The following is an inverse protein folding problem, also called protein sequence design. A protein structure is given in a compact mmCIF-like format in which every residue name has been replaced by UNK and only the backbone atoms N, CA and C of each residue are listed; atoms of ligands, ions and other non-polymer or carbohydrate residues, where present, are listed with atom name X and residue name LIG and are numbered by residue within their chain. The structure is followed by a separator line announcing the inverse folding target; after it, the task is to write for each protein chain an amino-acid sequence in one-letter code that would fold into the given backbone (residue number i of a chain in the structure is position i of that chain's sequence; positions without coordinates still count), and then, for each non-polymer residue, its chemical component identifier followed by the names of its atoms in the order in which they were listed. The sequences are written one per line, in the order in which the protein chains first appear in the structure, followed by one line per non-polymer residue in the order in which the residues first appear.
data_IF_753856949428
#
_entry.id   IF_753856949428
#
_cell.length_a   1.000
_cell.length_b   1.000
_cell.length_c   1.000
_cell.angle_alpha   90.00
_cell.angle_beta   90.00
_cell.angle_gamma   90.00
#
_symmetry.space_group_name_H-M   'P 1'
#
loop_
_entity.id
_entity.type
_entity.pdbx_description
1 polymer ?
#
# COMPACT_ATOMS: atom_id res chain seq x y z
N UNK A 1 -1.11 38.74 0.98
CA UNK A 1 -0.38 37.35 1.29
C UNK A 1 0.14 38.25 2.77
N UNK A 2 -0.43 38.06 4.10
CA UNK A 2 0.20 38.39 5.14
C UNK A 2 1.13 38.42 5.32
N UNK A 3 1.89 36.81 4.97
CA UNK A 3 3.42 36.56 5.25
C UNK A 3 4.42 37.42 4.77
N UNK A 4 3.73 37.60 3.52
CA UNK A 4 4.82 38.58 2.84
C UNK A 4 5.32 39.93 2.62
N UNK A 5 4.45 40.55 4.01
CA UNK A 5 4.81 41.51 4.94
C UNK A 5 6.17 41.27 6.15
N UNK A 6 6.04 40.75 6.58
CA UNK A 6 6.70 39.99 7.67
C UNK A 6 7.96 40.29 8.01
N UNK A 7 8.48 40.68 8.56
CA UNK A 7 10.36 40.18 8.92
C UNK A 7 10.49 39.08 8.60
N UNK A 8 11.63 39.03 8.57
CA UNK A 8 12.28 37.46 7.86
C UNK A 8 12.52 36.62 8.90
N UNK A 9 12.91 36.86 9.94
CA UNK A 9 12.63 36.37 11.10
C UNK A 9 10.98 35.53 11.65
N UNK A 10 10.31 36.56 11.53
CA UNK A 10 8.49 35.68 12.30
C UNK A 10 8.26 35.28 10.83
N UNK A 11 8.77 35.34 9.38
CA UNK A 11 8.36 34.79 8.26
C UNK A 11 8.97 33.26 8.70
N UNK A 12 10.47 33.40 8.55
CA UNK A 12 10.77 31.50 8.94
C UNK A 12 10.30 30.93 10.10
N UNK A 13 10.05 31.87 11.15
CA UNK A 13 9.34 30.64 12.34
C UNK A 13 7.76 30.18 12.10
N UNK A 14 7.07 30.87 11.14
CA UNK A 14 5.84 30.69 10.42
C UNK A 14 5.86 29.65 9.73
N UNK A 15 6.64 29.94 8.59
CA UNK A 15 7.51 28.77 7.62
C UNK A 15 7.89 27.51 8.21
N UNK A 16 8.64 27.38 9.21
CA UNK A 16 9.26 26.13 9.74
C UNK A 16 7.92 25.40 10.79
N UNK A 17 6.70 26.53 11.29
CA UNK A 17 6.08 25.37 11.80
C UNK A 17 4.87 24.65 10.61
N UNK A 18 4.71 25.18 9.30
CA UNK A 18 3.40 24.42 8.38
C UNK A 18 4.66 22.75 7.89
N UNK A 19 3.73 22.11 8.34
CA UNK A 19 4.00 20.80 7.17
C UNK A 19 4.63 21.20 5.94
N UNK A 20 6.13 19.59 5.48
CA UNK A 20 6.32 20.32 3.98
C UNK A 20 5.57 20.65 2.88
N UNK A 21 4.56 20.04 3.03
CA UNK A 21 3.99 20.14 1.83
C UNK A 21 3.07 21.36 1.79
N UNK A 22 2.48 22.29 2.82
CA UNK A 22 2.12 23.91 2.72
C UNK A 22 3.68 24.38 2.91
N UNK A 23 4.75 24.26 3.01
CA UNK A 23 5.85 25.24 3.03
C UNK A 23 5.54 25.17 1.26
N UNK A 24 5.70 23.78 0.54
CA UNK A 24 5.69 23.79 -0.58
C UNK A 24 5.12 24.56 -1.50
N UNK A 25 3.45 24.87 -0.85
CA UNK A 25 2.21 25.34 -1.74
C UNK A 25 2.85 26.80 -1.59
N UNK A 26 2.97 26.97 -0.08
CA UNK A 26 2.84 28.55 0.29
C UNK A 26 4.22 29.48 -0.43
N UNK A 27 5.53 28.88 -0.29
CA UNK A 27 6.34 29.77 -1.05
C UNK A 27 6.26 29.41 -2.44
N UNK A 28 5.25 29.00 -3.05
CA UNK A 28 5.02 29.24 -4.64
C UNK A 28 4.03 29.97 -5.19
N UNK A 29 3.95 30.92 -3.59
CA UNK A 29 3.08 31.92 -3.61
C UNK A 29 3.46 33.57 -4.47
N UNK A 30 4.40 33.41 -3.77
CA UNK A 30 4.96 34.87 -4.13
C UNK A 30 6.77 34.59 -4.62
N UNK A 31 7.41 35.09 -5.48
CA UNK A 31 9.16 35.03 -5.88
C UNK A 31 9.42 35.52 -4.18
N UNK A 32 9.14 36.41 -3.64
CA UNK A 32 9.86 36.74 -2.65
C UNK A 32 9.98 35.44 -1.52
N UNK A 33 8.71 35.06 -0.98
CA UNK A 33 8.64 33.60 -0.24
C UNK A 33 9.71 32.51 -0.69
N UNK A 34 9.60 32.21 -2.49
CA UNK A 34 10.15 31.36 -3.12
C UNK A 34 11.83 31.41 -2.98
N UNK A 35 12.31 32.39 -3.18
CA UNK A 35 13.89 33.09 -2.51
C UNK A 35 14.19 32.90 -1.26
N UNK A 36 13.36 33.25 -0.60
CA UNK A 36 13.84 33.45 0.83
C UNK A 36 13.86 31.88 1.38
N UNK A 37 12.69 31.10 1.32
CA UNK A 37 13.24 29.74 1.41
C UNK A 37 14.24 29.37 0.76
N UNK A 38 14.55 29.33 -0.65
CA UNK A 38 15.63 28.69 -0.78
C UNK A 38 16.89 29.31 -0.13
N UNK A 39 16.93 30.49 -0.26
CA UNK A 39 18.18 30.74 0.68
C UNK A 39 18.31 30.79 2.28
N UNK A 40 17.75 30.49 3.09
CA UNK A 40 17.46 29.86 4.51
C UNK A 40 17.68 28.46 4.34
N UNK A 41 18.37 28.35 5.42
CA UNK A 41 19.16 26.72 5.18
C UNK A 41 18.31 25.43 5.70
N UNK A 42 17.62 25.82 6.60
CA UNK A 42 16.81 25.04 7.45
C UNK A 42 15.04 24.85 6.49
N UNK A 43 14.42 25.74 5.73
CA UNK A 43 13.38 26.22 4.81
C UNK A 43 13.85 25.63 3.35
N UNK A 44 15.20 25.63 3.08
CA UNK A 44 15.50 25.22 1.69
C UNK A 44 15.66 23.43 2.01
N UNK A 45 16.50 23.10 3.18
CA UNK A 45 16.24 21.59 3.30
C UNK A 45 15.01 20.62 3.43
N UNK A 46 13.89 21.34 3.98
CA UNK A 46 12.30 21.21 4.35
C UNK A 46 11.96 20.87 2.37
N UNK A 47 12.68 21.60 1.92
CA UNK A 47 12.25 21.95 0.46
C UNK A 47 12.63 21.08 -0.80
N UNK A 48 14.02 20.44 -0.06
CA UNK A 48 14.59 19.34 -1.12
C UNK A 48 13.37 18.20 -0.80
N UNK A 49 12.65 18.51 -2.45
CA UNK A 49 12.01 17.60 -2.91
C UNK A 49 11.97 15.52 -2.55
N UNK A 50 11.41 14.71 -1.09
CA UNK A 50 12.36 13.58 -0.99
C UNK A 50 10.81 13.11 -0.85
N UNK A 51 10.55 12.45 -1.54
CA UNK A 51 9.48 11.61 -1.59
C UNK A 51 9.57 10.66 -0.79
N UNK A 52 8.66 9.61 -0.32
CA UNK A 52 8.92 8.56 0.76
C UNK A 52 7.60 7.76 0.80
N UNK A 53 7.49 6.56 0.27
CA UNK A 53 7.19 5.41 0.75
C UNK A 53 6.69 5.06 2.76
N UNK A 54 6.09 5.38 2.77
CA UNK A 54 6.02 4.69 4.71
C UNK A 54 5.19 3.44 4.63
N UNK A 55 5.91 2.46 4.94
CA UNK A 55 4.68 1.38 5.93
C UNK A 55 5.25 1.34 7.36
N UNK A 56 3.91 1.22 7.63
CA UNK A 56 3.59 1.15 9.70
C UNK A 56 2.93 -0.03 9.78
N UNK A 57 4.29 -1.44 10.48
CA UNK A 57 3.87 -2.55 10.81
C UNK A 57 3.88 -3.09 12.06
N UNK A 58 2.40 -3.06 12.71
CA UNK A 58 2.31 -3.83 14.02
C UNK A 58 2.26 -5.40 13.66
N UNK A 59 3.31 -6.32 14.77
CA UNK A 59 2.91 -7.72 15.30
C UNK A 59 3.33 -8.32 14.43
N UNK A 60 4.23 -8.02 13.53
CA UNK A 60 4.87 -9.72 12.93
C UNK A 60 5.41 -10.32 13.75
N UNK A 61 5.10 -11.70 14.34
CA UNK A 61 5.93 -12.59 14.88
C UNK A 61 7.08 -12.76 13.87
N UNK A 62 8.42 -12.94 14.44
CA UNK A 62 9.70 -13.13 13.79
C UNK A 62 10.44 -14.48 14.60
N UNK A 63 10.95 -15.52 14.49
CA UNK A 63 11.73 -16.20 15.01
C UNK A 63 13.07 -15.30 15.08
N UNK A 64 13.58 -15.19 16.25
CA UNK A 64 14.88 -14.49 16.10
C UNK A 64 15.86 -15.88 15.48
N UNK A 65 16.63 -14.91 14.34
CA UNK A 65 17.64 -15.87 13.64
C UNK A 65 18.57 -16.61 14.77
N UNK A 66 18.95 -15.85 15.68
CA UNK A 66 20.18 -16.71 16.85
C UNK A 66 19.02 -17.21 17.94
N UNK A 67 18.36 -16.78 18.97
CA UNK A 67 17.84 -17.08 19.92
C UNK A 67 16.49 -18.16 19.54
N UNK A 68 16.16 -18.15 18.20
CA UNK A 68 14.65 -18.95 18.05
C UNK A 68 13.77 -18.59 18.92
N UNK A 69 13.69 -17.72 19.87
CA UNK A 69 12.60 -17.31 20.19
C UNK A 69 11.34 -15.82 20.09
N UNK A 70 10.51 -16.72 19.69
CA UNK A 70 9.04 -15.58 18.81
C UNK A 70 9.98 -14.25 19.63
N UNK A 71 10.06 -13.20 18.47
CA UNK A 71 9.93 -11.86 18.81
C UNK A 71 9.02 -10.71 18.04
N UNK A 72 8.23 -10.03 18.89
CA UNK A 72 7.42 -9.44 18.27
C UNK A 72 7.70 -8.28 17.98
N UNK A 73 7.88 -8.19 16.21
CA UNK A 73 8.03 -6.70 15.89
C UNK A 73 7.28 -6.38 15.59
N UNK A 74 7.43 -4.70 15.85
CA UNK A 74 6.91 -3.50 15.78
C UNK A 74 8.01 -2.88 15.24
N UNK A 75 7.78 -1.77 13.74
CA UNK A 75 8.22 -1.32 13.18
C UNK A 75 7.85 -0.53 12.37
N UNK A 76 8.30 1.16 11.72
CA UNK A 76 7.90 2.30 10.93
C UNK A 76 8.93 2.06 9.79
N UNK A 77 8.84 1.63 8.66
CA UNK A 77 9.76 1.21 7.65
C UNK A 77 9.63 2.55 6.54
N UNK A 78 10.48 2.99 5.85
CA UNK A 78 10.29 4.09 5.06
C UNK A 78 11.38 4.09 3.82
N UNK A 79 10.56 3.93 2.63
CA UNK A 79 11.84 3.75 1.46
C UNK A 79 11.76 4.91 0.63
N UNK A 80 12.80 5.68 0.70
CA UNK A 80 13.00 7.27 0.31
C UNK A 80 13.49 6.85 -0.88
N UNK A 81 12.74 7.53 -2.10
CA UNK A 81 13.08 7.81 -3.17
C UNK A 81 13.57 9.25 -3.35
N UNK A 82 14.60 9.75 -4.11
CA UNK A 82 15.04 11.03 -4.52
C UNK A 82 14.72 11.51 -6.04
N UNK A 83 13.80 12.60 -6.00
CA UNK A 83 12.59 13.11 -7.09
C UNK A 83 13.25 12.93 -8.48
N UNK A 84 14.12 13.10 -8.88
CA UNK A 84 15.29 12.78 -10.01
C UNK A 84 16.34 11.34 -10.68
N UNK A 85 15.73 10.38 -9.45
CA UNK A 85 16.73 9.47 -9.53
C UNK A 85 15.53 8.15 -10.59
N UNK A 86 15.80 8.05 -11.90
CA UNK A 86 15.04 7.43 -12.66
C UNK A 86 15.73 5.21 -12.66
N UNK A 87 16.53 5.75 -11.58
CA UNK A 87 17.29 3.99 -11.01
C UNK A 87 16.39 3.75 -9.59
N UNK A 88 15.74 2.73 -9.98
CA UNK A 88 15.83 1.79 -8.83
C UNK A 88 15.93 1.76 -7.29
N UNK A 89 16.49 2.70 -6.98
CA UNK A 89 17.77 2.65 -6.02
C UNK A 89 16.84 3.29 -4.95
N UNK A 90 15.90 2.37 -4.15
CA UNK A 90 15.47 3.28 -2.79
C UNK A 90 16.14 2.34 -1.58
N UNK A 91 16.27 3.55 -1.18
CA UNK A 91 17.06 3.60 0.14
C UNK A 91 15.93 2.79 1.26
N UNK A 92 16.12 1.86 2.21
CA UNK A 92 15.20 1.73 3.06
C UNK A 92 15.89 1.96 3.90
N UNK A 93 15.35 2.56 5.27
CA UNK A 93 15.54 2.99 6.59
C UNK A 93 14.29 2.44 7.34
N UNK A 94 14.63 1.85 8.68
CA UNK A 94 13.49 1.28 9.33
C UNK A 94 13.70 1.93 11.00
N UNK A 95 12.70 1.57 11.75
CA UNK A 95 12.62 2.47 12.85
C UNK A 95 12.19 1.19 13.95
N UNK A 96 12.84 0.21 14.28
CA UNK A 96 12.13 -0.64 15.02
C UNK A 96 12.05 0.07 16.60
N UNK A 97 10.81 -0.33 17.24
CA UNK A 97 10.80 0.41 18.63
C UNK A 97 10.95 -0.98 19.70
N UNK A 98 11.91 -1.28 20.59
CA UNK A 98 12.17 -2.26 21.56
C UNK A 98 11.52 -1.69 23.02
N UNK A 99 11.30 -2.73 23.99
CA UNK A 99 11.32 -2.44 25.38
C UNK A 99 11.64 -3.80 26.06
N UNK A 100 12.26 -3.55 27.41
CA UNK A 100 12.56 -4.39 28.12
C UNK A 100 12.92 -5.96 28.20
N UNK A 101 11.68 -6.36 27.60
CA UNK A 101 11.20 -7.93 27.82
C UNK A 101 11.58 -8.82 26.32
N UNK A 102 11.87 -7.88 25.51
CA UNK A 102 12.33 -8.11 23.74
C UNK A 102 13.66 -9.11 23.68
N UNK A 103 13.57 -9.90 22.95
CA UNK A 103 14.96 -10.66 22.54
C UNK A 103 15.73 -9.85 21.99
N UNK A 104 16.86 -9.51 23.08
CA UNK A 104 17.79 -8.50 22.34
C UNK A 104 19.10 -9.31 21.19
N UNK A 105 18.72 -10.68 20.79
CA UNK A 105 19.62 -11.42 20.21
C UNK A 105 19.18 -11.51 18.41
N UNK A 106 18.07 -10.33 17.78
CA UNK A 106 17.86 -10.35 16.68
C UNK A 106 17.93 -8.99 16.12
N UNK A 107 18.46 -8.84 14.77
CA UNK A 107 18.29 -7.90 13.96
C UNK A 107 19.40 -6.69 14.09
N UNK A 108 21.43 -7.09 13.89
CA UNK A 108 21.60 -6.37 13.43
C UNK A 108 22.67 -6.65 12.12
N UNK A 109 21.85 -6.63 11.45
CA UNK A 109 22.80 -7.38 9.78
C UNK A 109 23.26 -5.65 9.38
N UNK A 110 22.56 -4.57 9.64
CA UNK A 110 22.82 -3.49 8.67
C UNK A 110 23.17 -2.36 10.08
N UNK A 111 23.58 -1.14 9.80
CA UNK A 111 24.39 -0.08 10.77
C UNK A 111 22.99 0.16 11.19
N UNK A 112 23.02 -0.39 12.19
CA UNK A 112 21.60 0.63 13.42
C UNK A 112 21.95 0.97 14.58
N UNK A 113 21.09 2.34 14.53
CA UNK A 113 21.85 3.49 14.86
C UNK A 113 20.57 3.58 16.31
N UNK A 114 21.00 3.94 17.39
CA UNK A 114 20.41 3.55 18.77
C UNK A 114 19.66 5.38 18.86
N UNK A 115 18.38 5.34 18.93
CA UNK A 115 17.84 6.94 19.50
C UNK A 115 17.24 6.80 20.78
N UNK A 116 17.31 7.59 21.38
CA UNK A 116 16.84 7.71 22.75
C UNK A 116 15.31 8.16 22.98
N UNK A 117 13.89 7.27 23.44
CA UNK A 117 12.59 7.88 23.18
C UNK A 117 12.53 9.65 23.10
N UNK A 118 13.31 9.78 24.43
CA UNK A 118 12.61 11.36 24.55
C UNK A 118 13.16 12.33 23.07
N UNK A 119 13.86 12.25 22.47
CA UNK A 119 14.43 12.79 21.58
C UNK A 119 13.14 12.74 20.26
N UNK A 120 11.82 12.11 20.33
CA UNK A 120 10.73 12.45 19.48
C UNK A 120 10.14 13.52 20.60
N UNK A 121 10.26 14.10 21.18
CA UNK A 121 9.68 15.40 21.79
C UNK A 121 10.57 16.67 21.46
N UNK A 122 11.13 16.67 20.45
CA UNK A 122 12.08 17.39 19.89
C UNK A 122 12.06 17.25 18.20
N UNK A 123 10.95 17.34 17.64
CA UNK A 123 11.10 16.64 16.65
C UNK A 123 11.99 17.31 15.71
N UNK A 124 12.11 18.65 15.40
CA UNK A 124 13.11 19.23 14.79
C UNK A 124 14.00 19.23 14.95
N UNK A 125 14.81 18.70 16.02
CA UNK A 125 16.47 17.75 16.44
C UNK A 125 16.73 16.56 15.76
N UNK A 126 15.79 15.85 15.77
CA UNK A 126 15.21 14.64 15.77
C UNK A 126 15.89 14.41 13.78
N UNK A 127 14.64 15.42 13.55
CA UNK A 127 14.75 15.52 12.15
C UNK A 127 15.99 16.08 11.40
N UNK A 128 16.69 17.01 11.61
CA UNK A 128 17.38 17.57 11.17
C UNK A 128 19.19 16.71 11.22
N UNK A 129 19.44 16.25 12.55
CA UNK A 129 20.07 15.49 13.04
C UNK A 129 20.30 14.06 13.10
N UNK A 130 19.62 13.40 12.96
CA UNK A 130 18.96 12.01 12.62
C UNK A 130 18.85 11.40 11.70
N UNK A 131 17.48 11.97 11.06
CA UNK A 131 16.33 11.53 9.85
C UNK A 131 17.14 11.84 8.72
N UNK A 132 17.51 12.89 8.60
CA UNK A 132 17.87 13.60 7.30
C UNK A 132 19.19 12.58 6.09
N UNK A 133 20.03 12.59 7.31
CA UNK A 133 21.08 11.72 7.01
C UNK A 133 20.73 10.39 7.02
N UNK A 134 20.24 9.44 7.76
CA UNK A 134 19.63 8.42 7.79
C UNK A 134 18.65 7.97 6.73
N UNK A 135 18.20 8.66 6.14
CA UNK A 135 17.18 8.50 5.37
C UNK A 135 17.86 8.14 3.86
N UNK A 136 19.20 8.91 3.55
CA UNK A 136 19.60 9.19 2.62
C UNK A 136 20.75 7.70 2.49
N UNK A 137 21.37 7.15 3.65
CA UNK A 137 21.99 6.20 3.59
C UNK A 137 21.14 4.69 3.92
N UNK A 138 19.91 4.57 4.07
CA UNK A 138 18.98 3.69 3.92
C UNK A 138 19.22 2.84 5.70
N UNK A 139 19.82 3.96 6.73
CA UNK A 139 20.07 3.44 8.48
C UNK A 139 18.92 3.19 8.74
N UNK A 140 18.89 1.87 10.00
CA UNK A 140 18.16 1.33 10.55
C UNK A 140 18.25 1.65 11.64
N UNK A 141 17.30 2.01 12.33
CA UNK A 141 16.73 2.93 13.57
C UNK A 141 16.41 1.88 14.99
N UNK A 142 16.86 1.88 16.02
CA UNK A 142 16.21 1.50 17.46
C UNK A 142 15.69 2.33 18.48
N UNK A 143 14.65 2.72 18.48
CA UNK A 143 14.10 3.61 19.70
C UNK A 143 13.95 2.16 20.78
N UNK A 144 14.49 2.71 22.18
CA UNK A 144 14.57 1.79 23.57
C UNK A 144 13.04 2.42 24.16
N UNK A 145 12.40 1.85 24.50
CA UNK A 145 11.71 2.34 25.63
C UNK A 145 10.77 1.48 27.04
N UNK A 146 10.29 1.70 27.91
CA UNK A 146 10.66 1.15 28.92
C UNK A 146 9.33 0.22 29.34
N UNK A 147 8.01 -0.20 28.12
CA UNK A 147 7.29 -0.39 28.01
C UNK A 147 6.81 -0.44 26.68
N UNK A 148 5.73 -1.62 26.21
CA UNK A 148 4.84 -1.75 25.42
C UNK A 148 4.20 -0.33 24.98
N UNK A 149 3.55 -0.04 26.19
CA UNK A 149 2.59 1.21 25.93
C UNK A 149 2.98 2.60 25.20
N UNK A 150 4.46 2.46 25.82
CA UNK A 150 5.23 3.92 25.59
C UNK A 150 5.59 3.65 24.09
N UNK A 151 6.30 2.24 23.47
CA UNK A 151 6.34 2.14 21.66
C UNK A 151 5.34 2.16 21.09
N UNK A 152 4.11 1.89 21.75
CA UNK A 152 3.30 2.41 20.56
C UNK A 152 2.81 3.83 20.95
N UNK A 153 2.66 4.51 21.63
CA UNK A 153 2.73 6.00 21.84
C UNK A 153 3.89 7.08 20.96
N UNK A 154 5.42 6.36 21.45
CA UNK A 154 6.60 7.02 20.72
C UNK A 154 6.43 6.16 18.80
N UNK A 155 5.72 5.23 18.90
CA UNK A 155 5.45 5.52 16.75
C UNK A 155 4.40 6.17 16.60
N UNK A 156 3.56 6.19 17.37
CA UNK A 156 2.67 7.02 16.57
C UNK A 156 3.21 8.84 16.93
N UNK A 157 3.92 8.71 17.70
CA UNK A 157 4.78 10.60 17.21
C UNK A 157 5.46 9.68 16.50
N UNK A 158 6.72 9.27 16.22
CA UNK A 158 7.50 9.23 15.08
C UNK A 158 6.35 9.72 13.73
N UNK A 159 5.26 9.10 13.51
CA UNK A 159 4.43 8.81 12.40
C UNK A 159 4.07 10.35 12.36
N UNK A 160 3.51 10.98 13.34
CA UNK A 160 3.19 12.42 13.15
C UNK A 160 4.66 13.48 13.01
N UNK A 161 5.55 13.21 13.71
CA UNK A 161 6.50 13.53 12.92
C UNK A 161 7.41 13.82 11.29
N UNK A 162 6.98 12.56 11.01
CA UNK A 162 7.06 12.47 9.49
C UNK A 162 6.13 12.59 8.46
N UNK A 163 4.99 12.61 8.84
CA UNK A 163 3.87 13.36 8.33
C UNK A 163 4.21 14.50 7.87
N UNK A 164 4.44 15.31 9.51
CA UNK A 164 4.99 16.91 9.13
C UNK A 164 6.27 17.34 8.59
N UNK A 165 6.79 16.67 8.52
CA UNK A 165 8.53 17.07 7.51
C UNK A 165 8.52 16.37 6.35
N UNK A 166 8.06 15.16 5.73
CA UNK A 166 8.20 14.34 4.45
C UNK A 166 7.17 14.41 3.76
N UNK A 167 7.48 14.42 2.87
CA UNK A 167 6.59 14.61 1.58
C UNK A 167 6.17 12.98 1.36
N UNK A 168 5.26 12.53 1.71
CA UNK A 168 4.98 11.01 1.13
C UNK A 168 3.82 10.71 0.53
N UNK A 169 4.34 9.82 -0.58
CA UNK A 169 3.43 9.27 -1.66
C UNK A 169 2.33 8.25 -1.28
N UNK A 170 3.14 7.26 -0.66
CA UNK A 170 2.28 5.81 -0.34
C UNK A 170 2.36 5.58 0.82
N UNK A 171 1.36 5.19 1.98
CA UNK A 171 1.30 4.69 3.15
C UNK A 171 0.62 3.36 3.54
N UNK A 172 1.17 2.62 3.67
CA UNK A 172 1.03 0.84 4.04
C UNK A 172 0.71 0.78 5.54
N UNK A 173 -0.33 0.28 5.77
CA UNK A 173 -0.30 -0.08 6.99
C UNK A 173 -0.62 -1.90 7.53
N UNK A 174 -0.38 -2.32 8.17
CA UNK A 174 0.03 -4.00 7.91
C UNK A 174 0.15 -4.01 9.48
N UNK A 175 -0.93 -4.81 9.54
CA UNK A 175 -1.72 -5.59 11.18
C UNK A 175 -2.52 -7.03 10.72
N UNK A 176 -1.44 -7.51 11.78
CA UNK A 176 -1.84 -9.22 12.30
C UNK A 176 -2.17 -9.24 13.48
N UNK A 177 -3.61 -9.86 14.02
CA UNK A 177 -4.63 -9.72 14.87
C UNK A 177 -3.88 -11.46 15.44
N UNK A 178 -2.90 -11.66 15.50
CA UNK A 178 -2.73 -13.01 16.05
C UNK A 178 -2.96 -12.98 18.17
N UNK A 179 -4.09 -12.93 18.23
CA UNK A 179 -4.87 -13.31 19.39
C UNK A 179 -4.97 -11.90 19.93
N UNK A 180 -5.70 -11.56 20.74
CA UNK A 180 -5.57 -10.38 21.75
C UNK A 180 -5.30 -8.95 21.99
N UNK A 181 -4.95 -8.95 20.69
CA UNK A 181 -3.67 -7.64 20.23
C UNK A 181 -5.40 -6.04 19.58
N UNK A 182 -5.84 -6.31 19.74
CA UNK A 182 -6.96 -5.32 19.59
C UNK A 182 -6.78 -4.03 20.44
N UNK A 183 -6.12 -3.92 21.47
CA UNK A 183 -5.52 -3.23 22.76
C UNK A 183 -4.26 -2.28 22.23
N UNK A 184 -3.34 -2.78 20.64
CA UNK A 184 -2.69 -2.06 20.60
C UNK A 184 -3.32 -1.07 19.08
N UNK A 185 -3.79 -1.72 18.28
CA UNK A 185 -4.27 -0.86 17.31
C UNK A 185 -5.53 0.79 18.58
N UNK A 186 -5.97 -0.07 19.64
CA UNK A 186 -7.10 1.01 20.34
C UNK A 186 -6.10 2.17 20.72
N UNK A 187 -4.95 1.62 21.63
CA UNK A 187 -3.85 2.84 22.08
C UNK A 187 -3.42 3.95 20.73
N UNK A 188 -2.85 3.33 20.08
CA UNK A 188 -2.56 4.00 18.87
C UNK A 188 -3.59 5.18 18.16
N UNK A 189 -5.07 4.47 17.77
CA UNK A 189 -5.85 4.96 17.65
C UNK A 189 -6.72 6.18 18.25
N UNK A 190 -6.36 5.79 20.04
CA UNK A 190 -7.11 6.61 20.71
C UNK A 190 -6.21 8.42 20.51
N UNK A 191 -4.63 7.90 20.68
CA UNK A 191 -3.11 8.75 20.15
C UNK A 191 -3.74 9.68 18.96
N UNK A 192 -4.16 8.98 17.80
CA UNK A 192 -4.28 9.64 16.64
C UNK A 192 -6.16 10.27 16.79
N UNK A 193 -6.59 10.00 17.16
CA UNK A 193 -7.91 10.66 17.81
C UNK A 193 -7.46 12.07 18.71
N UNK A 194 -6.52 11.67 19.14
CA UNK A 194 -6.40 13.23 20.08
C UNK A 194 -5.26 14.12 19.47
N UNK A 195 -4.59 13.26 18.45
CA UNK A 195 -3.53 14.25 17.94
C UNK A 195 -3.50 13.60 16.22
N UNK A 196 -4.24 14.17 15.76
CA UNK A 196 -4.55 13.79 14.36
C UNK A 196 -3.75 14.25 13.02
N UNK A 197 -2.92 13.67 12.78
CA UNK A 197 -1.61 13.51 11.46
C UNK A 197 -2.53 14.22 10.51
N UNK A 198 -1.92 15.33 9.87
CA UNK A 198 -1.98 16.14 8.54
C UNK A 198 -1.65 14.86 7.67
N UNK A 199 -2.89 14.32 7.03
CA UNK A 199 -3.14 13.11 5.95
C UNK A 199 -3.49 13.71 4.99
N UNK A 200 -2.83 13.73 3.98
CA UNK A 200 -3.25 14.42 2.47
C UNK A 200 -3.48 12.83 1.72
N UNK A 201 -2.88 12.03 1.82
CA UNK A 201 -2.75 10.94 0.97
C UNK A 201 -3.87 9.71 1.55
N UNK A 202 -4.46 8.49 1.08
CA UNK A 202 -4.77 7.46 1.48
C UNK A 202 -4.70 6.56 2.13
N UNK A 203 -4.83 5.53 2.82
CA UNK A 203 -3.91 4.40 3.09
C UNK A 203 -3.95 3.38 2.38
N UNK A 204 -3.36 2.27 2.15
CA UNK A 204 -2.85 1.30 1.69
C UNK A 204 -3.06 0.10 2.97
N UNK A 205 -4.11 -0.42 3.01
CA UNK A 205 -4.59 -1.65 4.42
C UNK A 205 -4.37 -2.85 4.36
N UNK A 206 -3.32 -3.42 4.93
CA UNK A 206 -3.33 -4.99 4.96
C UNK A 206 -3.93 -5.90 6.01
N UNK A 207 -4.57 -6.44 6.77
CA UNK A 207 -5.39 -7.37 7.88
C UNK A 207 -6.08 -8.49 7.27
N UNK A 208 -5.56 -9.18 8.84
CA UNK A 208 -6.27 -10.28 8.32
C UNK A 208 -7.90 -10.44 8.75
N UNK A 209 -8.92 -11.55 8.30
CA UNK A 209 -10.37 -11.36 8.56
C UNK A 209 -11.05 -11.45 9.96
N UNK A 210 -9.92 -11.74 10.96
CA UNK A 210 -10.40 -11.59 12.50
C UNK A 210 -10.60 -10.18 12.64
N UNK A 211 -10.11 -8.95 12.15
CA UNK A 211 -9.93 -7.92 12.33
C UNK A 211 -11.85 -7.00 11.99
N UNK A 212 -11.84 -6.75 13.43
CA UNK A 212 -13.46 -6.03 13.58
C UNK A 212 -13.59 -4.80 12.46
N UNK A 213 -13.31 -4.80 11.28
CA UNK A 213 -13.90 -3.92 10.11
C UNK A 213 -14.74 -2.55 10.96
N UNK A 214 -15.37 -2.62 11.70
CA UNK A 214 -16.30 -1.69 11.81
C UNK A 214 -15.71 -0.90 13.00
N UNK A 215 -15.43 -1.07 13.76
CA UNK A 215 -14.18 -0.30 14.71
C UNK A 215 -12.97 0.16 14.55
N UNK A 216 -12.54 -0.63 13.94
CA UNK A 216 -10.94 -0.19 13.20
C UNK A 216 -10.63 0.76 12.43
N UNK A 217 -11.91 0.96 11.23
CA UNK A 217 -12.13 1.57 10.36
C UNK A 217 -12.33 3.21 10.78
N UNK A 218 -13.35 2.96 11.69
CA UNK A 218 -13.92 4.68 12.71
C UNK A 218 -12.56 5.63 13.07
N UNK A 219 -11.68 4.83 12.81
CA UNK A 219 -10.68 5.97 13.40
C UNK A 219 -10.15 6.88 13.12
N UNK A 220 -10.25 8.34 12.98
CA UNK A 220 -9.99 9.76 12.47
C UNK A 220 -9.10 9.81 11.88
N UNK A 221 -7.59 8.87 11.95
CA UNK A 221 -6.73 8.87 11.09
C UNK A 221 -7.10 8.42 9.19
N UNK A 222 -8.54 7.70 9.02
CA UNK A 222 -8.57 7.26 7.98
C UNK A 222 -9.72 8.42 7.69
N UNK A 223 -9.98 9.18 8.08
CA UNK A 223 -10.85 10.52 7.71
C UNK A 223 -10.90 10.68 5.94
N UNK A 224 -9.55 10.49 5.54
CA UNK A 224 -9.61 10.75 3.85
C UNK A 224 -10.38 9.75 2.68
N UNK A 225 -9.94 8.39 3.78
CA UNK A 225 -10.99 7.54 3.41
C UNK A 225 -9.30 6.07 2.69
N UNK A 226 -9.52 5.20 1.80
CA UNK A 226 -8.56 4.21 1.59
C UNK A 226 -7.99 4.31 0.29
N UNK A 227 -7.00 4.29 -0.09
CA UNK A 227 -6.67 4.27 -1.56
C UNK A 227 -6.65 2.38 -1.84
N UNK A 228 -6.91 1.41 -1.08
CA UNK A 228 -6.76 0.17 -0.73
C UNK A 228 -6.95 -0.30 0.06
N UNK A 229 -7.37 -2.08 0.10
CA UNK A 229 -7.35 -3.04 1.42
C UNK A 229 -7.35 -4.21 0.93
N UNK A 230 -6.08 -5.19 1.49
CA UNK A 230 -6.05 -6.25 1.03
C UNK A 230 -6.33 -6.95 2.55
N UNK A 231 -7.37 -7.96 2.00
CA UNK A 231 -7.67 -8.96 3.50
C UNK A 231 -7.43 -9.90 3.61
N UNK A 232 -6.25 -10.97 4.11
CA UNK A 232 -6.21 -12.55 3.95
C UNK A 232 -6.31 -13.24 5.62
N UNK A 233 -6.34 -14.74 5.10
CA UNK A 233 -6.76 -15.62 6.32
C UNK A 233 -6.43 -15.54 7.27
N UNK A 234 -6.52 -15.23 8.58
CA UNK A 234 -5.89 -15.22 9.30
C UNK A 234 -6.16 -16.84 10.46
N UNK A 235 -7.61 -17.49 10.13
CA UNK A 235 -7.53 -18.84 10.98
C UNK A 235 -8.60 -19.74 10.04
N UNK A 236 -9.79 -19.03 10.11
CA UNK A 236 -11.32 -19.31 9.38
C UNK A 236 -11.27 -18.84 8.11
N UNK A 237 -11.76 -19.65 7.19
CA UNK A 237 -11.90 -19.51 5.59
C UNK A 237 -12.92 -18.57 5.46
N UNK A 238 -14.15 -17.70 6.53
CA UNK A 238 -15.29 -17.53 6.14
C UNK A 238 -14.82 -16.09 6.62
N UNK A 239 -15.19 -15.22 6.20
CA UNK A 239 -15.64 -13.54 6.94
C UNK A 239 -17.18 -13.65 6.79
N UNK A 240 -17.46 -12.99 8.14
CA UNK A 240 -18.97 -13.55 8.93
C UNK A 240 -19.38 -12.17 8.37
N UNK A 241 -18.78 -11.34 7.23
CA UNK A 241 -19.80 -10.16 7.33
C UNK A 241 -18.96 -9.51 6.29
N UNK A 242 -18.72 -10.14 4.87
CA UNK A 242 -17.87 -10.04 3.77
C UNK A 242 -18.25 -8.38 2.97
N UNK A 243 -19.40 -8.36 2.90
CA UNK A 243 -20.24 -7.32 2.72
C UNK A 243 -19.92 -6.20 3.17
N UNK A 244 -19.03 -5.21 3.81
CA UNK A 244 -18.69 -4.12 4.06
C UNK A 244 -18.73 -2.80 3.68
N UNK A 245 -19.43 -1.44 4.11
CA UNK A 245 -19.48 -0.33 3.17
C UNK A 245 -18.06 0.28 2.85
N UNK A 246 -17.06 -0.15 3.42
CA UNK A 246 -15.47 0.29 3.10
C UNK A 246 -15.56 0.02 2.02
N UNK A 247 -15.41 -1.61 2.24
CA UNK A 247 -14.82 -2.57 1.06
C UNK A 247 -15.58 -1.97 -0.36
N UNK A 248 -16.90 -1.83 -0.19
CA UNK A 248 -17.60 -1.17 -1.55
C UNK A 248 -16.79 0.39 -1.59
N UNK A 249 -16.37 1.07 -1.18
CA UNK A 249 -16.23 2.63 -1.14
C UNK A 249 -14.53 2.78 -1.73
N UNK A 250 -13.75 1.73 -1.45
CA UNK A 250 -12.57 1.42 -1.03
C UNK A 250 -12.23 1.13 -2.99
N UNK A 251 -11.28 1.86 -3.67
CA UNK A 251 -10.92 1.97 -4.85
C UNK A 251 -9.99 0.36 -5.24
N UNK A 252 -9.24 -0.08 -4.74
CA UNK A 252 -8.61 -1.20 -4.45
C UNK A 252 -8.89 -2.18 -3.64
N UNK A 253 -9.06 -3.25 -3.44
CA UNK A 253 -9.72 -4.24 -2.80
C UNK A 253 -9.11 -5.67 -3.26
N UNK A 254 -8.42 -6.40 -2.00
CA UNK A 254 -7.80 -7.44 -2.79
C UNK A 254 -8.60 -9.03 -1.23
N UNK A 255 -8.67 -9.68 -1.79
CA UNK A 255 -9.07 -10.84 -1.00
C UNK A 255 -7.67 -12.05 -0.55
N UNK A 256 -7.04 -12.24 0.22
CA UNK A 256 -6.02 -13.66 0.16
C UNK A 256 -6.26 -14.80 0.40
N UNK A 257 -6.76 -15.60 0.11
CA UNK A 257 -6.52 -17.73 0.93
C UNK A 257 -7.95 -17.49 1.50
N UNK A 258 -9.11 -16.66 0.85
CA UNK A 258 -10.41 -16.55 1.69
C UNK A 258 -11.61 -17.28 0.78
N UNK A 259 -12.20 -18.07 1.06
CA UNK A 259 -13.78 -18.51 0.29
C UNK A 259 -14.85 -17.31 1.01
N UNK A 260 -15.17 -16.60 0.02
CA UNK A 260 -15.78 -15.67 0.27
C UNK A 260 -17.19 -16.08 -0.52
N UNK A 261 -17.98 -15.60 0.62
CA UNK A 261 -19.58 -15.96 -0.09
C UNK A 261 -20.47 -15.40 -1.36
N UNK A 262 -19.41 -15.08 -2.13
CA UNK A 262 -19.79 -13.78 -3.32
C UNK A 262 -20.22 -15.01 -4.56
N UNK A 263 -21.51 -14.71 -5.36
CA UNK A 263 -21.76 -15.32 -6.56
C UNK A 263 -21.32 -14.59 -7.58
N UNK A 264 -21.52 -14.52 -8.88
CA UNK A 264 -21.20 -13.67 -9.57
C UNK A 264 -21.59 -12.14 -9.54
N UNK A 265 -23.21 -12.33 -9.44
CA UNK A 265 -24.34 -10.93 -8.97
C UNK A 265 -23.30 -10.16 -7.98
N UNK A 266 -22.90 -10.37 -6.94
CA UNK A 266 -22.49 -10.09 -5.57
C UNK A 266 -21.55 -9.35 -6.13
N UNK A 267 -20.37 -9.66 -6.76
CA UNK A 267 -19.56 -9.37 -7.83
C UNK A 267 -19.60 -7.82 -8.29
N UNK A 268 -20.70 -7.82 -9.31
CA UNK A 268 -21.61 -6.91 -9.79
C UNK A 268 -21.81 -6.20 -9.20
N UNK A 269 -22.64 -6.12 -8.25
CA UNK A 269 -23.61 -5.58 -7.67
C UNK A 269 -22.78 -4.25 -6.40
N UNK A 270 -21.93 -5.18 -5.23
CA UNK A 270 -20.92 -4.95 -4.56
C UNK A 270 -19.71 -3.65 -4.71
N UNK A 271 -19.21 -4.16 -5.91
CA UNK A 271 -17.50 -3.67 -6.35
C UNK A 271 -17.94 -3.15 -7.70
N UNK A 272 -19.31 -2.50 -7.74
CA UNK A 272 -19.48 -2.20 -9.21
C UNK A 272 -18.37 -0.59 -9.32
N UNK A 273 -18.00 0.15 -8.48
CA UNK A 273 -17.31 1.26 -8.12
C UNK A 273 -16.01 0.95 -7.99
N UNK A 274 -15.60 -0.12 -7.81
CA UNK A 274 -14.00 -0.32 -7.33
C UNK A 274 -13.13 -0.51 -8.65
N UNK A 275 -12.36 -0.20 -8.79
CA UNK A 275 -11.52 -0.18 -9.59
C UNK A 275 -11.04 -1.19 -9.55
N UNK A 276 -10.20 -1.67 -8.18
CA UNK A 276 -9.15 -2.98 -8.84
C UNK A 276 -10.04 -3.94 -7.85
N UNK A 277 -10.44 -4.94 -8.49
CA UNK A 277 -10.57 -6.57 -7.37
C UNK A 277 -9.58 -7.85 -7.46
N UNK A 278 -9.23 -7.88 -6.48
CA UNK A 278 -8.86 -9.13 -7.00
C UNK A 278 -8.97 -9.98 -5.70
N UNK A 279 -9.17 -11.25 -6.28
CA UNK A 279 -9.91 -12.44 -5.42
C UNK A 279 -9.23 -13.23 -5.56
N UNK A 280 -8.01 -13.96 -4.78
CA UNK A 280 -6.96 -14.87 -4.84
C UNK A 280 -7.95 -16.26 -4.04
N UNK A 281 -9.20 -16.22 -3.76
CA UNK A 281 -9.70 -17.67 -3.52
C UNK A 281 -11.17 -17.73 -4.15
N UNK A 282 -11.71 -18.39 -5.22
CA UNK A 282 -12.38 -18.09 -5.61
C UNK A 282 -13.31 -19.32 -5.46
N UNK A 283 -13.03 -20.61 -4.62
CA UNK A 283 -13.44 -22.11 -4.47
C UNK A 283 -14.93 -22.23 -4.86
N UNK A 284 -15.66 -20.82 -4.68
CA UNK A 284 -17.17 -20.67 -4.95
C UNK A 284 -17.76 -20.33 -6.44
N UNK A 285 -16.64 -19.82 -7.18
CA UNK A 285 -17.32 -19.18 -8.49
C UNK A 285 -16.77 -20.23 -9.50
N UNK A 286 -18.11 -20.70 -9.99
CA UNK A 286 -17.88 -21.78 -10.75
C UNK A 286 -17.56 -20.92 -12.34
N UNK A 287 -16.85 -22.01 -13.07
CA UNK A 287 -16.68 -21.92 -14.54
C UNK A 287 -17.98 -20.72 -15.08
N UNK A 288 -18.73 -21.61 -15.36
CA UNK A 288 -20.06 -20.99 -15.87
C UNK A 288 -20.61 -19.26 -15.79
N UNK A 289 -19.92 -19.11 -13.87
CA UNK A 289 -19.99 -17.66 -13.24
C UNK A 289 -19.26 -16.81 -13.64
N UNK A 290 -17.56 -17.20 -13.99
CA UNK A 290 -16.66 -16.92 -14.61
C UNK A 290 -16.81 -16.61 -16.21
N UNK A 291 -17.91 -16.92 -17.22
CA UNK A 291 -18.11 -16.69 -18.30
C UNK A 291 -18.79 -15.18 -18.32
N UNK A 292 -20.09 -15.89 -17.32
CA UNK A 292 -21.21 -14.72 -16.95
C UNK A 292 -20.43 -13.54 -16.77
N UNK A 293 -19.16 -13.39 -15.82
CA UNK A 293 -18.50 -12.22 -15.47
C UNK A 293 -17.78 -11.32 -16.69
N UNK A 294 -16.94 -12.60 -17.74
CA UNK A 294 -16.30 -11.90 -19.29
C UNK A 294 -17.64 -11.51 -19.82
N UNK A 295 -19.06 -11.88 -19.67
CA UNK A 295 -19.90 -11.59 -20.91
C UNK A 295 -20.70 -10.13 -20.54
N UNK A 296 -20.58 -9.92 -18.93
CA UNK A 296 -20.94 -8.71 -18.76
C UNK A 296 -19.85 -7.51 -18.87
N UNK A 297 -18.47 -7.68 -18.60
CA UNK A 297 -17.48 -6.69 -19.01
C UNK A 297 -17.75 -6.42 -20.57
N UNK A 298 -18.14 -7.36 -21.60
CA UNK A 298 -18.65 -6.96 -23.16
C UNK A 298 -20.04 -6.38 -23.26
N UNK A 299 -20.86 -6.98 -22.34
CA UNK A 299 -22.56 -6.21 -22.58
C UNK A 299 -22.53 -5.16 -21.50
N UNK A 300 -21.65 -4.56 -20.62
CA UNK A 300 -21.84 -2.97 -20.05
C UNK A 300 -20.76 -2.50 -20.01
N UNK A 301 -21.28 -1.01 -20.08
CA UNK A 301 -20.54 -0.41 -20.08
C UNK A 301 -18.95 0.12 -18.92
N UNK A 302 -17.90 -0.66 -18.71
CA UNK A 302 -17.26 -0.63 -17.54
C UNK A 302 -16.28 0.85 -17.50
N UNK A 303 -15.79 1.72 -16.40
CA UNK A 303 -14.56 2.07 -16.22
C UNK A 303 -13.28 1.52 -16.78
N UNK A 304 -12.97 2.38 -17.97
CA UNK A 304 -11.59 2.15 -18.59
C UNK A 304 -10.33 1.86 -17.24
N UNK A 305 -10.01 2.41 -16.44
CA UNK A 305 -9.44 1.95 -15.30
C UNK A 305 -9.55 0.64 -14.06
N UNK A 306 -11.03 0.17 -14.92
CA UNK A 306 -11.46 -0.78 -13.72
C UNK A 306 -11.02 -2.45 -14.23
N UNK A 307 -9.97 -3.33 -13.15
CA UNK A 307 -9.26 -4.11 -13.52
C UNK A 307 -9.78 -5.23 -12.42
N UNK A 308 -10.23 -6.58 -12.47
CA UNK A 308 -10.30 -7.35 -11.96
C UNK A 308 -9.23 -8.81 -11.99
N UNK A 309 -9.30 -9.38 -11.22
CA UNK A 309 -8.52 -10.27 -10.85
C UNK A 309 -8.57 -11.63 -10.11
N UNK A 310 -8.97 -12.70 -10.32
CA UNK A 310 -10.09 -13.97 -10.25
C UNK A 310 -8.72 -15.12 -10.07
N UNK A 311 -8.74 -15.98 -8.77
CA UNK A 311 -7.99 -17.24 -8.94
C UNK A 311 -9.02 -17.95 -9.27
N UNK A 312 -8.32 -18.91 -10.28
CA UNK A 312 -9.43 -19.99 -11.12
C UNK A 312 -8.31 -21.61 -11.13
N UNK A 313 -8.95 -22.74 -11.43
CA UNK A 313 -8.05 -23.57 -11.29
C UNK A 313 -7.14 -23.76 -12.52
N UNK A 314 -5.98 -24.48 -12.19
CA UNK A 314 -4.64 -24.22 -12.97
C UNK A 314 -5.04 -24.87 -14.12
N UNK A 315 -6.37 -26.14 -14.35
CA UNK A 315 -6.89 -26.45 -15.93
C UNK A 315 -7.50 -25.76 -16.92
N UNK A 316 -7.25 -24.10 -16.25
CA UNK A 316 -8.86 -23.56 -17.49
C UNK A 316 -7.65 -21.84 -18.06
N UNK A 317 -7.90 -22.99 -19.24
CA UNK A 317 -7.25 -21.39 -20.31
C UNK A 317 -8.38 -20.42 -20.60
N UNK A 318 -7.72 -18.95 -21.02
CA UNK A 318 -8.43 -18.27 -21.29
C UNK A 318 -9.37 -18.58 -21.97
N UNK A 319 -9.04 -18.93 -23.45
CA UNK A 319 -10.06 -19.30 -24.06
C UNK A 319 -11.80 -19.71 -23.58
N UNK A 320 -11.43 -20.97 -22.39
CA UNK A 320 -12.64 -21.85 -21.74
C UNK A 320 -13.67 -20.17 -21.46
N UNK A 321 -13.31 -19.11 -20.87
CA UNK A 321 -14.41 -18.20 -20.48
C UNK A 321 -14.96 -17.33 -21.58
N UNK A 322 -14.87 -17.76 -22.94
CA UNK A 322 -15.42 -16.27 -23.97
C UNK A 322 -16.40 -17.51 -24.46
N UNK A 323 -17.03 -18.34 -24.23
CA UNK A 323 -18.13 -19.25 -24.65
C UNK A 323 -19.01 -18.60 -24.60
N UNK A 324 -19.16 -16.99 -23.99
CA UNK A 324 -20.87 -16.64 -24.29
C UNK A 324 -20.26 -15.12 -25.10
N UNK A 325 -19.36 -15.35 -25.48
CA UNK A 325 -19.03 -13.76 -26.25
C UNK A 325 -18.50 -13.81 -27.95
N UNK A 326 -19.29 -13.38 -28.54
CA UNK A 326 -19.41 -13.30 -30.21
C UNK A 326 -17.90 -13.64 -30.66
N UNK A 327 -17.55 -14.63 -31.57
CA UNK A 327 -16.32 -14.58 -32.53
C UNK A 327 -15.21 -13.64 -32.91
N UNK A 328 -16.76 -12.53 -33.63
CA UNK A 328 -16.20 -11.65 -33.96
C UNK A 328 -15.76 -10.28 -33.04
N UNK A 329 -16.00 -10.22 -31.63
CA UNK A 329 -15.69 -9.13 -30.87
C UNK A 329 -14.07 -9.65 -29.81
N UNK A 330 -13.74 -10.44 -29.81
CA UNK A 330 -12.57 -11.23 -29.49
C UNK A 330 -11.21 -11.73 -30.95
N UNK A 331 -9.86 -11.64 -30.06
CA UNK A 331 -8.71 -11.95 -30.95
C UNK A 331 -7.89 -12.98 -29.84
N UNK A 332 -7.83 -14.18 -30.43
CA UNK A 332 -7.24 -14.49 -29.39
C UNK A 332 -5.32 -14.46 -29.87
N UNK A 333 -4.71 -14.75 -28.85
CA UNK A 333 -2.74 -14.21 -29.44
C UNK A 333 -2.42 -14.90 -28.56
N UNK A 334 -1.14 -15.98 -29.16
CA UNK A 334 -0.35 -16.86 -28.74
C UNK A 334 0.70 -15.68 -28.51
N UNK A 335 1.26 -16.09 -27.63
CA UNK A 335 2.83 -15.84 -27.37
C UNK A 335 3.57 -17.44 -26.62
N UNK A 336 4.72 -17.64 -27.05
CA UNK A 336 5.67 -18.96 -26.65
C UNK A 336 6.32 -17.71 -25.69
N UNK A 337 6.70 -18.65 -24.43
CA UNK A 337 7.25 -18.16 -23.29
C UNK A 337 8.58 -18.71 -23.61
N UNK A 338 9.94 -17.66 -23.43
CA UNK A 338 11.13 -17.42 -23.98
C UNK A 338 11.83 -18.27 -22.69
N UNK A 339 11.37 -19.15 -21.91
CA UNK A 339 11.77 -20.24 -20.24
C UNK A 339 12.65 -21.17 -21.37
N UNK A 340 13.59 -21.29 -21.45
CA UNK A 340 14.90 -22.25 -21.84
C UNK A 340 14.32 -23.44 -21.12
N UNK A 341 13.64 -24.67 -20.98
CA UNK A 341 12.85 -26.29 -21.23
C UNK A 341 12.59 -26.84 -21.67
N UNK A 342 12.32 -27.69 -22.15
CA UNK A 342 12.02 -28.79 -23.05
C UNK A 342 10.17 -28.68 -24.14
N UNK A 343 9.64 -28.15 -23.02
CA UNK A 343 8.12 -27.46 -23.92
C UNK A 343 8.26 -26.08 -24.03
N UNK A 344 7.91 -25.27 -24.94
CA UNK A 344 7.68 -24.42 -24.46
C UNK A 344 6.39 -23.65 -24.11
N UNK A 345 5.96 -23.38 -22.92
CA UNK A 345 4.67 -22.74 -22.48
C UNK A 345 4.08 -21.57 -23.49
N UNK A 346 3.07 -21.81 -24.29
CA UNK A 346 2.34 -21.41 -25.16
C UNK A 346 0.97 -20.65 -24.00
N UNK A 347 1.61 -19.50 -23.49
CA UNK A 347 0.50 -18.37 -23.22
C UNK A 347 -0.58 -18.12 -24.29
N UNK A 348 -1.54 -17.85 -23.59
CA UNK A 348 -2.57 -16.91 -24.65
C UNK A 348 -3.18 -16.39 -23.30
N UNK A 349 -3.77 -15.31 -24.58
CA UNK A 349 -3.99 -14.29 -24.34
C UNK A 349 -5.16 -13.70 -24.94
N UNK A 350 -6.23 -12.71 -24.51
CA UNK A 350 -7.60 -12.19 -25.73
C UNK A 350 -7.59 -11.15 -25.58
N UNK A 351 -7.48 -10.15 -26.60
CA UNK A 351 -8.09 -8.69 -26.72
C UNK A 351 -9.82 -8.93 -27.27
N UNK A 352 -10.41 -8.53 -26.48
CA UNK A 352 -12.10 -8.57 -26.72
C UNK A 352 -12.09 -6.74 -26.90
N UNK A 353 -12.89 -6.83 -27.57
CA UNK A 353 -14.13 -5.56 -27.80
C UNK A 353 -15.41 -5.38 -27.18
N UNK A 354 -15.86 -4.58 -26.26
CA UNK A 354 -16.97 -4.89 -25.79
C UNK A 354 -18.04 -4.15 -26.88
N UNK A 355 -18.99 -4.32 -26.82
CA UNK A 355 -20.26 -3.55 -27.54
C UNK A 355 -20.31 -1.34 -27.24
N UNK A 356 -19.60 -1.43 -26.63
CA UNK A 356 -19.79 0.40 -26.91
C UNK A 356 -17.85 0.52 -27.55
N UNK A 357 -17.14 -0.44 -27.82
CA UNK A 357 -15.84 -0.33 -28.63
C UNK A 357 -14.93 -0.35 -27.37
N UNK A 358 -14.74 -0.37 -26.30
CA UNK A 358 -13.56 -0.35 -24.77
C UNK A 358 -12.77 -1.90 -25.55
N UNK A 359 -11.69 -1.71 -25.71
CA UNK A 359 -10.88 -2.72 -25.24
C UNK A 359 -10.43 -3.39 -24.21
N UNK A 360 -10.37 -4.61 -24.03
CA UNK A 360 -9.85 -4.93 -22.67
C UNK A 360 -9.09 -6.40 -23.30
N UNK A 361 -7.77 -6.84 -22.00
CA UNK A 361 -7.05 -7.48 -22.01
C UNK A 361 -7.74 -9.09 -20.88
N UNK A 362 -7.79 -10.29 -21.38
CA UNK A 362 -8.16 -11.32 -20.46
C UNK A 362 -7.17 -12.17 -20.64
N UNK A 363 -6.45 -12.57 -19.48
CA UNK A 363 -5.02 -13.09 -19.24
C UNK A 363 -5.25 -14.07 -18.48
N UNK A 364 -5.04 -15.49 -18.46
CA UNK A 364 -4.61 -16.22 -17.72
C UNK A 364 -3.08 -16.44 -16.82
N UNK A 365 -2.81 -16.11 -16.01
CA UNK A 365 -1.25 -15.62 -15.20
C UNK A 365 -1.32 -16.67 -14.06
N UNK A 366 0.10 -17.33 -14.48
CA UNK A 366 0.43 -18.32 -13.52
C UNK A 366 1.99 -17.71 -12.55
N UNK A 367 1.00 -18.12 -10.67
CA UNK A 367 2.04 -17.76 -10.24
C UNK A 367 3.17 -18.29 -9.74
N UNK A 368 4.38 -18.11 -9.50
CA UNK A 368 5.10 -19.15 -8.73
C UNK A 368 5.42 -19.84 -7.63
N UNK A 369 4.03 -19.57 -7.37
CA UNK A 369 3.60 -20.61 -6.19
C UNK A 369 2.06 -21.41 -6.79
N UNK A 370 2.22 -22.13 -8.19
CA UNK A 370 1.43 -22.59 -8.93
C UNK A 370 -0.15 -21.89 -9.11
N UNK A 371 -0.80 -20.89 -8.15
CA UNK A 371 -2.18 -20.63 -8.34
C UNK A 371 -1.77 -19.92 -9.45
N UNK A 372 -2.93 -20.09 -10.67
CA UNK A 372 -3.66 -19.80 -11.77
C UNK A 372 -4.58 -18.53 -11.60
N UNK A 373 -4.69 -17.46 -11.92
CA UNK A 373 -5.44 -15.96 -11.42
C UNK A 373 -5.77 -15.80 -13.81
N UNK A 374 -7.07 -15.60 -13.92
CA UNK A 374 -8.10 -14.95 -14.55
C UNK A 374 -7.63 -13.40 -14.37
N UNK A 375 -7.16 -12.63 -15.05
CA UNK A 375 -6.99 -11.10 -15.01
C UNK A 375 -7.85 -10.37 -16.22
N UNK A 376 -8.43 -9.53 -16.08
CA UNK A 376 -8.94 -8.24 -16.92
C UNK A 376 -9.16 -7.09 -16.68
N UNK A 377 -8.56 -6.54 -18.19
CA UNK A 377 -8.23 -5.27 -17.75
C UNK A 377 -8.37 -4.13 -19.11
N UNK A 378 -7.85 -3.20 -18.77
CA UNK A 378 -8.17 -2.27 -20.09
C UNK A 378 -7.25 -2.52 -20.73
N UNK A 379 -7.29 -2.23 -22.38
CA UNK A 379 -5.65 -2.52 -23.18
C UNK A 379 -4.85 -0.89 -23.34
N UNK A 380 -5.54 -0.32 -22.81
CA UNK A 380 -4.90 1.07 -21.85
C UNK A 380 -3.60 1.15 -21.34
N UNK A 381 -3.74 -0.07 -20.24
CA UNK A 381 -3.13 -0.07 -19.55
C UNK A 381 -2.39 -1.43 -19.61
N UNK A 382 -2.60 -2.49 -20.37
CA UNK A 382 -1.98 -3.39 -20.71
C UNK A 382 -0.26 -3.48 -21.67
N UNK A 383 0.65 -3.51 -20.92
CA UNK A 383 1.92 -3.82 -21.26
C UNK A 383 2.34 -5.68 -21.02
N UNK A 384 2.45 -5.21 -22.70
CA UNK A 384 2.80 -7.07 -23.28
C UNK A 384 3.87 -7.87 -22.17
N UNK A 385 5.09 -7.04 -21.75
CA UNK A 385 6.15 -7.14 -21.10
C UNK A 385 5.57 -8.12 -19.95
N UNK A 386 4.66 -7.95 -19.39
CA UNK A 386 3.82 -8.47 -18.32
C UNK A 386 3.68 -9.95 -18.17
N UNK A 387 2.85 -10.35 -19.97
CA UNK A 387 3.12 -11.28 -19.99
C UNK A 387 3.86 -13.03 -19.23
N UNK A 388 4.83 -12.29 -18.81
CA UNK A 388 6.40 -13.22 -18.54
C UNK A 388 6.78 -12.98 -16.96
N UNK A 389 6.10 -12.14 -15.90
CA UNK A 389 6.22 -12.67 -14.70
C UNK A 389 4.76 -12.21 -13.96
N UNK A 390 4.59 -13.35 -13.34
CA UNK A 390 3.51 -13.29 -12.24
C UNK A 390 3.34 -12.10 -11.65
N UNK A 391 2.29 -11.72 -11.13
CA UNK A 391 2.03 -10.50 -9.42
C UNK A 391 2.70 -10.44 -8.59
N UNK A 392 3.89 -10.82 -8.39
CA UNK A 392 4.59 -10.30 -7.05
C UNK A 392 4.82 -8.72 -7.36
N UNK A 393 5.13 -8.30 -8.54
CA UNK A 393 5.01 -6.66 -8.54
C UNK A 393 3.95 -5.93 -9.30
N UNK A 394 2.82 -5.99 -9.44
CA UNK A 394 1.52 -5.38 -9.15
C UNK A 394 1.54 -4.86 -7.80
N UNK A 395 2.92 -4.20 -7.33
CA UNK A 395 2.92 -2.85 -6.66
C UNK A 395 1.47 -1.73 -7.52
N UNK A 396 0.91 -1.49 -6.91
CA UNK A 396 -0.12 0.26 -7.60
C UNK A 396 0.89 0.96 -7.62
N UNK A 397 2.13 1.05 -7.85
CA UNK A 397 3.04 2.22 -8.38
C UNK A 397 2.94 2.11 -9.88
N UNK A 398 2.56 1.62 -10.70
CA UNK A 398 2.57 2.28 -12.30
C UNK A 398 1.47 3.19 -12.31
N UNK A 399 0.43 3.14 -11.83
CA UNK A 399 -0.91 4.07 -12.04
C UNK A 399 -1.11 5.52 -11.56
N UNK A 400 -0.25 5.68 -10.61
CA UNK A 400 0.27 7.00 -10.19
C UNK A 400 1.56 7.82 -10.77
N UNK A 401 1.18 8.15 -12.03
CA UNK A 401 1.23 9.16 -12.87
C UNK A 401 0.76 10.93 -12.81
#
# INVERSE_FOLDING_TARGET
MILDGLPLELMREVLLDLPTVDIIQTVKCTRRLYHFAKVDKALSRRLQNRVFNVRLCFEDYELCAICRKPVLIRFLSMKFHRANNAVNHSNNSRFSFWFENECKCGYIADPTLEIESGILDHPSFLYDNHLLRGFENGTSFVIKNDSLDEAIINCSKLFNILMKFCVVRKLKLSINSNNDDNCLWDKMNAFFNANPPDLRIQFHVSTDSRINLDIFLTGRIFSNGFAGIEVYNGSEPTLTNAYHEVLRRTPNVLFLGMNLPYTYEDLFGFFKDTKTLSLWSAARITEKQICQLVQHFYEVKQDEERMFEIGIDESLLVKDFLALIPEEAYKLHLKRSGIVGPEPETRTWVEMTDRFGGRWALIVAITDYHWSFLNIGSMKYFIEGHLTKPCNEFSLNQFFN
#
